data_IF_035963828913
#
_entry.id   IF_035963828913
#
_cell.length_a   1.000
_cell.length_b   1.000
_cell.length_c   1.000
_cell.angle_alpha   90.00
_cell.angle_beta   90.00
_cell.angle_gamma   90.00
#
_symmetry.space_group_name_H-M   'P 1'
#
loop_
_entity.id
_entity.type
_entity.pdbx_description
1 polymer ?
#
# COMPACT_ATOMS: atom_id res chain seq x y z
N UNK A 1 -17.21 -0.40 9.08
CA UNK A 1 -16.99 0.32 8.39
C UNK A 1 -16.37 -0.66 7.07
N UNK A 2 -16.53 0.48 5.96
CA UNK A 2 -15.11 -0.25 4.92
C UNK A 2 -13.82 -0.54 5.76
N UNK A 3 -12.95 -1.25 5.35
CA UNK A 3 -11.28 -0.83 5.70
C UNK A 3 -10.28 -2.13 4.15
N UNK A 4 -9.36 -1.09 4.02
CA UNK A 4 -8.33 -1.61 3.26
C UNK A 4 -7.04 -2.31 3.81
N UNK A 5 -6.49 -3.33 3.52
CA UNK A 5 -5.78 -4.25 3.87
C UNK A 5 -4.00 -3.80 3.95
N UNK A 6 -3.52 -3.66 4.48
CA UNK A 6 -1.56 -3.40 4.01
C UNK A 6 -1.14 -4.40 4.49
N UNK A 7 -0.08 -4.69 3.52
CA UNK A 7 0.78 -6.15 4.13
C UNK A 7 2.07 -6.13 3.19
N UNK A 8 2.94 -6.74 4.18
CA UNK A 8 4.66 -6.46 3.77
C UNK A 8 5.00 -7.64 2.98
N UNK A 9 5.50 -7.32 1.67
CA UNK A 9 5.78 -8.72 0.82
C UNK A 9 6.84 -9.23 1.06
N UNK A 10 6.97 -10.67 1.34
CA UNK A 10 7.66 -11.34 1.40
C UNK A 10 9.25 -11.41 0.31
N UNK A 11 8.45 -11.64 -0.71
CA UNK A 11 9.44 -11.60 -2.18
C UNK A 11 9.12 -10.50 -2.98
N UNK A 12 9.95 -9.71 -3.53
CA UNK A 12 9.57 -8.90 -4.23
C UNK A 12 8.85 -9.47 -6.05
N UNK A 13 7.87 -8.64 -6.14
CA UNK A 13 7.15 -8.74 -7.31
C UNK A 13 7.85 -8.83 -8.44
N UNK A 14 6.85 -10.27 -8.86
CA UNK A 14 7.83 -10.34 -10.74
C UNK A 14 6.95 -9.63 -11.55
N UNK A 15 7.70 -9.35 -12.98
CA UNK A 15 7.05 -8.93 -14.13
C UNK A 15 6.22 -9.47 -14.12
N UNK A 16 6.17 -10.78 -14.68
CA UNK A 16 5.02 -11.76 -14.85
C UNK A 16 4.14 -12.08 -14.22
N UNK A 17 4.03 -11.34 -12.94
CA UNK A 17 3.10 -11.64 -11.72
C UNK A 17 1.97 -10.74 -11.51
N UNK A 18 0.31 -11.35 -11.27
CA UNK A 18 -0.60 -10.50 -11.19
C UNK A 18 -1.43 -10.97 -9.90
N UNK A 19 -1.72 -9.78 -9.37
CA UNK A 19 -2.18 -10.22 -8.10
C UNK A 19 -3.74 -9.38 -8.23
N UNK A 20 -4.71 -10.15 -8.04
CA UNK A 20 -6.37 -10.30 -8.06
C UNK A 20 -7.08 -11.23 -6.95
N UNK A 21 -5.87 -12.13 -6.28
CA UNK A 21 -6.77 -12.69 -5.35
C UNK A 21 -6.56 -12.08 -3.96
N UNK A 22 -7.86 -11.86 -3.00
CA UNK A 22 -7.83 -11.36 -2.06
C UNK A 22 -6.64 -11.99 -0.59
N UNK A 23 -6.11 -12.11 -0.43
CA UNK A 23 -4.87 -13.05 0.54
C UNK A 23 -4.47 -12.25 1.40
N UNK A 24 -5.10 -11.33 2.33
CA UNK A 24 -4.08 -10.61 3.29
C UNK A 24 -3.18 -11.69 4.50
N UNK A 25 -3.92 -12.65 4.44
CA UNK A 25 -2.97 -13.83 5.36
C UNK A 25 -1.82 -14.55 4.70
N UNK A 26 -1.66 -13.87 3.46
CA UNK A 26 -0.47 -14.08 3.02
C UNK A 26 0.97 -13.03 3.66
N UNK A 27 0.73 -12.16 4.26
CA UNK A 27 1.66 -10.90 4.16
C UNK A 27 1.35 -9.86 5.80
N UNK A 28 0.87 -11.05 6.22
CA UNK A 28 0.90 -10.57 7.93
C UNK A 28 -0.39 -9.17 7.46
N UNK A 29 -1.04 -8.70 6.98
CA UNK A 29 -1.76 -7.41 6.86
C UNK A 29 -2.51 -6.81 8.31
N UNK A 30 -2.44 -5.41 8.22
CA UNK A 30 -3.50 -4.81 9.19
C UNK A 30 -4.60 -3.97 8.18
N UNK A 31 -5.13 -4.11 9.17
CA UNK A 31 -6.77 -3.36 8.83
C UNK A 31 -6.40 -2.06 8.88
N UNK A 32 -6.76 -0.91 7.70
CA UNK A 32 -7.34 0.26 7.77
C UNK A 32 -8.68 0.89 7.21
N UNK A 33 -9.26 1.60 8.55
CA UNK A 33 -10.94 1.87 8.18
C UNK A 33 -10.52 3.10 7.01
N UNK A 34 -11.96 2.92 6.69
CA UNK A 34 -12.19 3.88 4.58
C UNK A 34 -11.98 5.15 5.09
N UNK A 35 -12.40 6.02 5.83
CA UNK A 35 -12.71 7.28 6.85
C UNK A 35 -11.58 7.66 7.10
N UNK A 36 -10.29 6.84 7.31
CA UNK A 36 -9.21 7.68 7.48
C UNK A 36 -8.23 7.76 6.36
N UNK A 37 -8.45 7.14 5.27
CA UNK A 37 -7.75 7.17 3.86
C UNK A 37 -8.35 8.06 2.86
N UNK A 38 -9.57 8.17 3.16
CA UNK A 38 -10.24 9.06 2.48
C UNK A 38 -9.77 10.34 1.87
N UNK A 39 -9.41 11.30 2.95
CA UNK A 39 -8.43 12.45 2.45
C UNK A 39 -6.93 12.03 2.40
N UNK A 40 -6.37 10.90 2.23
CA UNK A 40 -4.78 10.44 1.38
C UNK A 40 -5.04 10.09 0.56
N UNK A 41 -6.10 9.88 -0.26
CA UNK A 41 -6.36 9.83 -1.84
C UNK A 41 -5.55 10.12 -2.75
N UNK A 42 -5.76 11.70 -2.28
CA UNK A 42 -5.30 13.03 -3.69
C UNK A 42 -3.85 13.11 -2.60
N UNK A 43 -3.70 13.06 -2.01
CA UNK A 43 -2.03 13.05 -1.10
C UNK A 43 -0.59 12.73 -1.88
N UNK A 44 -1.66 11.27 -2.36
CA UNK A 44 -1.01 9.92 -3.23
C UNK A 44 -0.90 9.81 -4.49
N UNK A 45 -2.19 10.93 -5.06
CA UNK A 45 -2.02 11.07 -6.63
C UNK A 45 -1.03 11.19 -7.58
N UNK A 46 0.44 12.10 -7.14
CA UNK A 46 1.43 12.42 -7.41
C UNK A 46 2.74 11.08 -7.57
N UNK A 47 2.88 10.27 -6.28
CA UNK A 47 3.22 8.91 -6.00
C UNK A 47 3.28 8.08 -7.02
N UNK A 48 4.23 7.56 -8.20
CA UNK A 48 4.10 6.08 -8.61
C UNK A 48 4.05 4.79 -7.56
N UNK A 49 3.16 3.99 -7.53
CA UNK A 49 2.90 2.42 -7.46
C UNK A 49 2.24 1.77 -8.49
N UNK A 50 1.90 0.59 -8.70
CA UNK A 50 1.53 -0.39 -9.51
C UNK A 50 0.12 -0.47 -9.21
N UNK A 51 -0.73 -1.25 -10.16
CA UNK A 51 -1.62 -1.47 -9.59
C UNK A 51 -1.91 -3.32 -10.51
N UNK A 52 -2.65 -3.67 -9.24
CA UNK A 52 -2.57 -5.67 -9.68
C UNK A 52 -1.44 -5.99 -10.55
N UNK A 53 0.03 -5.54 -10.97
CA UNK A 53 1.09 -5.94 -11.68
C UNK A 53 1.97 -4.90 -12.36
N UNK A 54 3.35 -5.65 -12.21
CA UNK A 54 4.12 -4.34 -12.64
C UNK A 54 4.31 -3.48 -14.15
N UNK A 55 3.42 -4.77 -14.97
CA UNK A 55 3.43 -4.01 -16.20
C UNK A 55 2.40 -2.57 -16.04
N UNK A 56 1.55 -2.96 -15.06
CA UNK A 56 0.63 -1.71 -15.47
C UNK A 56 1.25 -0.60 -13.88
N UNK A 57 1.61 0.74 -14.98
CA UNK A 57 2.08 1.88 -13.38
C UNK A 57 0.84 2.14 -13.07
N UNK A 58 0.34 2.53 -12.05
CA UNK A 58 -0.91 3.32 -10.82
C UNK A 58 0.51 5.04 -10.33
N UNK A 59 -0.81 5.76 -9.64
CA UNK A 59 -0.30 6.68 -8.86
C UNK A 59 -1.91 6.83 -8.17
N UNK A 60 -0.84 7.35 -6.95
CA UNK A 60 -1.77 6.36 -5.44
C UNK A 60 -2.49 5.22 -5.24
N UNK A 61 -3.36 4.64 -4.23
CA UNK A 61 -3.82 3.45 -4.22
C UNK A 61 -5.13 3.61 -5.23
N UNK A 62 -5.44 1.80 -5.23
CA UNK A 62 -6.31 1.59 -6.34
C UNK A 62 -7.58 1.35 -5.29
N UNK A 63 -8.27 2.26 -5.45
CA UNK A 63 -9.21 2.26 -3.99
C UNK A 63 -10.15 0.84 -4.31
N UNK A 64 -10.41 0.52 -5.50
CA UNK A 64 -11.44 -0.81 -5.76
C UNK A 64 -10.29 -1.88 -6.46
N UNK A 65 -9.24 -2.07 -5.56
CA UNK A 65 -8.25 -2.94 -6.65
C UNK A 65 -7.32 -3.32 -5.86
N UNK A 66 -6.12 -3.65 -6.28
CA UNK A 66 -4.45 -4.20 -5.68
C UNK A 66 -3.55 -2.95 -5.74
N UNK A 67 -2.76 -2.56 -5.08
CA UNK A 67 -1.67 -1.90 -5.49
C UNK A 67 -0.82 -2.74 -4.98
N UNK A 68 0.84 -2.57 -5.76
CA UNK A 68 1.73 -2.98 -4.98
C UNK A 68 2.70 -1.37 -4.90
N UNK A 69 3.58 -1.47 -3.78
CA UNK A 69 3.84 -0.03 -3.23
C UNK A 69 5.50 -0.42 -3.52
N UNK A 70 6.13 -0.18 -4.24
CA UNK A 70 7.90 -0.12 -4.52
C UNK A 70 8.53 0.78 -3.20
N UNK A 71 9.41 0.10 -2.74
CA UNK A 71 10.84 0.51 -1.49
C UNK A 71 10.74 1.94 -1.48
N UNK A 72 11.45 2.57 -2.99
CA UNK A 72 11.34 4.01 -3.38
C UNK A 72 10.27 4.86 -3.24
N UNK A 73 9.05 4.28 -3.46
CA UNK A 73 7.79 5.53 -2.77
C UNK A 73 7.33 5.14 -1.29
N UNK A 74 8.08 4.42 -0.69
CA UNK A 74 7.28 4.24 0.42
C UNK A 74 8.01 5.62 1.45
N UNK A 75 8.76 6.22 1.39
CA UNK A 75 9.22 7.29 1.98
C UNK A 75 8.40 8.57 1.46
N UNK A 76 7.67 8.74 0.78
CA UNK A 76 6.83 9.85 -0.53
C UNK A 76 5.73 9.13 0.78
N UNK A 77 5.18 7.93 0.52
CA UNK A 77 4.26 7.78 1.32
C UNK A 77 3.74 7.86 3.15
N UNK A 78 4.52 7.53 3.38
CA UNK A 78 5.13 7.61 4.94
C UNK A 78 4.76 9.37 5.47
N UNK A 79 5.63 9.94 4.26
CA UNK A 79 5.05 11.76 4.72
C UNK A 79 4.18 12.12 4.60
N UNK A 80 3.40 11.77 3.17
CA UNK A 80 1.71 11.86 2.78
C UNK A 80 1.20 11.15 3.77
N UNK A 81 1.23 11.03 5.24
CA UNK A 81 0.60 10.75 6.07
C UNK A 81 0.97 11.27 7.70
N UNK A 82 2.05 11.42 7.50
CA UNK A 82 3.04 12.26 8.74
C UNK A 82 2.03 12.72 10.22
N UNK A 83 1.28 13.24 9.13
CA UNK A 83 0.41 14.69 10.16
C UNK A 83 -0.93 13.74 10.65
N UNK A 84 -1.72 12.33 9.96
CA UNK A 84 -2.91 11.78 10.25
C UNK A 84 -2.26 10.80 11.79
N UNK A 85 -3.03 10.60 13.11
CA UNK A 85 -2.54 10.42 14.23
C UNK A 85 -3.00 8.89 13.84
N UNK A 86 -4.74 8.60 13.20
CA UNK A 86 -5.14 6.94 13.08
C UNK A 86 -4.29 6.39 12.25
N UNK A 87 -3.56 7.14 11.28
CA UNK A 87 -2.66 6.06 10.25
C UNK A 87 -0.99 5.62 10.72
N UNK A 88 -1.37 5.57 12.28
CA UNK A 88 0.51 5.37 13.03
C UNK A 88 0.58 4.35 12.92
N UNK A 89 -0.34 2.94 13.08
CA UNK A 89 0.25 1.68 12.46
C UNK A 89 0.65 1.42 11.04
N UNK A 90 -0.12 2.03 9.49
CA UNK A 90 0.12 2.32 8.56
C UNK A 90 1.81 2.57 8.38
N UNK A 91 1.93 4.14 8.98
CA UNK A 91 3.07 4.43 9.78
C UNK A 91 4.40 3.87 9.57
N UNK A 92 3.98 2.87 11.05
CA UNK A 92 5.08 1.72 11.49
C UNK A 92 5.56 0.69 10.26
N UNK A 93 4.07 0.43 9.73
CA UNK A 93 4.34 -0.65 8.68
C UNK A 93 5.22 -0.16 7.58
N UNK A 94 4.96 0.61 6.93
CA UNK A 94 5.70 1.43 5.79
C UNK A 94 7.27 1.71 6.12
N UNK A 95 7.25 2.07 7.31
CA UNK A 95 8.93 2.56 8.09
C UNK A 95 9.46 1.00 8.05
N UNK A 96 8.41 -0.39 8.84
CA UNK A 96 8.99 -1.68 8.69
C UNK A 96 9.22 -2.60 7.57
N UNK A 97 8.66 -1.70 6.41
CA UNK A 97 9.02 -2.08 5.08
C UNK A 97 9.76 -1.10 4.20
N UNK A 98 10.46 -0.29 4.53
CA UNK A 98 11.50 0.77 4.22
C UNK A 98 13.14 0.39 4.44
N UNK A 99 12.65 0.17 6.25
CA UNK A 99 14.33 -0.30 6.54
C UNK A 99 14.43 -1.70 6.35
N UNK A 100 13.47 -2.80 5.72
CA UNK A 100 13.74 -3.53 5.07
C UNK A 100 13.86 -3.83 3.72
N UNK A 101 13.71 -2.61 2.90
CA UNK A 101 13.69 -2.75 1.39
C UNK A 101 12.92 -3.74 0.70
N UNK A 102 11.46 -3.55 1.05
CA UNK A 102 10.71 -4.89 1.05
C UNK A 102 9.48 -3.96 0.19
N UNK A 103 8.64 -3.99 0.20
CA UNK A 103 7.48 -4.33 -0.95
C UNK A 103 6.12 -4.26 0.05
N UNK A 104 5.06 -3.24 -0.44
CA UNK A 104 3.99 -3.51 0.30
C UNK A 104 3.16 -4.05 -0.41
N UNK A 105 1.67 -4.44 -0.36
CA UNK A 105 0.70 -4.79 -0.76
C UNK A 105 -0.38 -4.13 -0.03
N UNK A 106 -1.57 -3.66 -0.97
CA UNK A 106 -2.23 -2.87 -0.72
C UNK A 106 -3.50 -3.63 -1.03
N UNK A 107 -4.63 -3.93 -0.83
CA UNK A 107 -6.34 -4.41 -1.03
C UNK A 107 -7.32 -3.33 -1.06
N UNK A 108 -7.57 -2.61 -1.82
CA UNK A 108 -9.14 -1.91 -1.68
C UNK A 108 -10.22 -2.67 -1.26
N UNK A 109 -11.31 -1.90 -1.54
CA UNK A 109 -12.57 -2.20 -1.32
C UNK A 109 -13.13 -2.92 -2.51
#
# INVERSE_FOLDING_TARGET
MAKHEFGIMMNTPRQSERYDEYEPWKYECISVDDKDLEGVVERLSSIDFYWHTLSVKGKGLAYCGVTLVPPCSLKAFIDSIADIPELCELKKLLKKALDKNKWVIHYGI
#
